data_IF_977770733932
#
_entry.id   IF_977770733932
#
_cell.length_a   1.000
_cell.length_b   1.000
_cell.length_c   1.000
_cell.angle_alpha   90.00
_cell.angle_beta   90.00
_cell.angle_gamma   90.00
#
_symmetry.space_group_name_H-M   'P 1'
#
loop_
_entity.id
_entity.type
_entity.pdbx_description
1 polymer ?
#
# COMPACT_ATOMS: atom_id res chain seq x y z
N UNK A 1 -7.38 37.70 29.96
CA UNK A 1 -8.22 36.57 29.38
C UNK A 1 -7.75 36.72 28.23
N UNK A 2 -6.98 36.36 27.73
CA UNK A 2 -6.61 35.90 26.36
C UNK A 2 -6.91 34.71 25.32
N UNK A 3 -8.24 34.30 25.12
CA UNK A 3 -8.17 33.04 24.72
C UNK A 3 -7.95 33.29 23.10
N UNK A 4 -6.83 32.93 23.20
CA UNK A 4 -6.23 32.73 22.01
C UNK A 4 -7.01 31.49 21.42
N UNK A 5 -7.77 31.56 20.45
CA UNK A 5 -8.21 30.66 19.19
C UNK A 5 -7.03 29.95 19.32
N UNK A 6 -6.72 28.31 19.86
CA UNK A 6 -5.53 27.65 19.21
C UNK A 6 -6.12 27.64 17.71
N UNK A 7 -5.79 28.36 16.88
CA UNK A 7 -5.60 27.68 15.64
C UNK A 7 -5.65 26.19 15.80
N UNK A 8 -6.77 25.60 14.88
CA UNK A 8 -6.71 24.18 14.72
C UNK A 8 -5.77 23.72 13.31
N UNK A 9 -4.46 22.84 13.92
CA UNK A 9 -3.26 22.50 13.19
C UNK A 9 -3.67 20.90 12.91
N UNK A 10 -3.32 20.09 12.30
CA UNK A 10 -2.92 19.09 12.30
C UNK A 10 -1.61 18.50 12.64
N UNK A 11 -1.47 17.51 12.50
CA UNK A 11 -0.01 16.92 12.87
C UNK A 11 1.02 16.64 11.89
N UNK A 12 1.92 17.06 11.31
CA UNK A 12 2.92 16.72 9.79
C UNK A 12 4.14 16.11 10.95
N UNK A 13 4.35 14.81 10.20
CA UNK A 13 5.77 14.06 10.50
C UNK A 13 6.94 14.80 9.85
N UNK A 14 7.94 15.50 10.87
CA UNK A 14 9.22 16.02 10.46
C UNK A 14 9.94 15.37 10.19
N UNK A 15 10.31 13.97 11.21
CA UNK A 15 11.32 13.24 11.26
C UNK A 15 11.00 11.77 11.55
N UNK A 16 11.68 10.70 11.02
CA UNK A 16 10.85 9.27 11.53
C UNK A 16 12.14 8.61 12.03
N UNK A 17 12.27 8.17 13.65
CA UNK A 17 13.23 7.74 14.10
C UNK A 17 13.40 6.44 13.29
N UNK A 18 14.50 6.30 13.32
CA UNK A 18 15.57 4.36 12.61
C UNK A 18 14.87 3.55 13.77
N UNK A 19 14.52 2.13 13.01
CA UNK A 19 13.93 1.02 13.41
C UNK A 19 12.70 1.88 14.18
N UNK A 20 12.00 2.60 14.04
CA UNK A 20 10.33 3.05 14.87
C UNK A 20 9.69 2.16 14.39
N UNK A 21 7.94 2.37 14.83
CA UNK A 21 6.90 1.87 14.30
C UNK A 21 6.40 2.16 13.08
N UNK A 22 6.64 3.44 12.88
CA UNK A 22 6.66 4.13 11.53
C UNK A 22 7.46 4.19 10.46
N UNK A 23 8.12 3.61 10.31
CA UNK A 23 9.47 2.80 9.40
C UNK A 23 8.69 1.63 9.23
N UNK A 24 8.41 0.70 9.90
CA UNK A 24 7.84 -0.59 9.26
C UNK A 24 6.37 -0.55 8.65
N UNK A 25 5.04 0.15 9.28
CA UNK A 25 4.46 1.13 8.28
C UNK A 25 4.69 1.96 7.37
N UNK A 26 5.77 1.92 6.80
CA UNK A 26 6.50 3.08 5.30
C UNK A 26 5.37 3.81 5.48
N UNK A 27 5.69 5.18 6.84
CA UNK A 27 4.67 7.18 7.01
C UNK A 27 6.50 6.86 5.83
N UNK A 28 6.10 8.44 5.73
CA UNK A 28 6.78 9.03 5.12
C UNK A 28 7.36 10.68 6.15
N UNK A 29 8.54 11.18 5.91
CA UNK A 29 8.40 13.10 6.27
C UNK A 29 7.24 13.50 5.31
N UNK A 30 6.84 14.87 5.55
CA UNK A 30 5.74 15.24 5.09
C UNK A 30 4.52 14.38 5.62
N UNK A 31 3.93 13.24 5.73
CA UNK A 31 2.99 12.85 6.14
C UNK A 31 2.24 13.89 7.07
N UNK A 32 0.84 13.86 7.24
CA UNK A 32 0.38 14.76 7.59
C UNK A 32 -0.65 13.87 8.50
N UNK A 33 -0.82 13.42 9.68
CA UNK A 33 -2.15 12.70 10.24
C UNK A 33 -3.38 13.95 10.99
N UNK A 34 -4.38 13.02 9.64
CA UNK A 34 -5.18 13.83 9.78
C UNK A 34 -6.56 13.91 10.75
N UNK A 35 -6.77 12.60 11.18
CA UNK A 35 -7.94 11.51 11.77
C UNK A 35 -7.62 10.70 13.01
N UNK A 36 -7.76 10.43 13.84
CA UNK A 36 -7.94 9.48 14.79
C UNK A 36 -9.59 8.80 14.74
N UNK A 37 -9.34 7.28 14.76
CA UNK A 37 -10.56 6.61 14.62
C UNK A 37 -11.40 7.46 13.78
N UNK A 38 -11.39 7.57 12.64
CA UNK A 38 -12.62 8.67 11.66
C UNK A 38 -13.01 9.65 12.07
N UNK A 39 -12.29 10.45 13.25
CA UNK A 39 -12.09 11.68 13.81
C UNK A 39 -11.38 12.59 13.52
N UNK A 40 -11.21 13.69 13.12
CA UNK A 40 -10.48 15.21 12.77
C UNK A 40 -9.57 15.21 13.93
N UNK A 41 -8.21 15.08 14.23
CA UNK A 41 -7.73 15.12 15.06
C UNK A 41 -6.60 16.21 15.33
N UNK A 42 -6.81 16.81 16.41
CA UNK A 42 -6.50 18.52 16.59
C UNK A 42 -5.68 18.40 18.24
N UNK A 43 -5.40 17.22 18.48
CA UNK A 43 -5.21 17.76 20.43
C UNK A 43 -3.31 17.89 20.27
N UNK A 44 -2.95 17.51 19.17
CA UNK A 44 -1.02 17.83 19.42
C UNK A 44 -0.47 16.25 19.57
N UNK A 45 0.75 16.48 19.88
CA UNK A 45 1.84 15.38 19.49
C UNK A 45 1.33 14.09 20.90
N UNK A 46 1.57 15.20 21.79
CA UNK A 46 0.94 14.19 23.05
C UNK A 46 0.31 13.49 23.65
N UNK A 47 -1.17 14.20 23.03
CA UNK A 47 -2.03 13.46 22.90
C UNK A 47 -2.14 12.03 22.03
N UNK A 48 -1.65 12.88 20.80
CA UNK A 48 -1.48 11.23 19.73
C UNK A 48 -1.01 10.37 20.39
N UNK A 49 0.57 10.39 21.30
CA UNK A 49 1.02 9.13 22.14
C UNK A 49 0.44 8.71 23.30
N UNK A 50 -0.08 9.51 23.81
CA UNK A 50 -1.16 8.88 24.73
C UNK A 50 -1.84 8.07 24.53
N UNK A 51 -2.77 8.39 23.46
CA UNK A 51 -3.81 8.15 22.94
C UNK A 51 -3.51 6.34 22.45
N UNK A 52 -2.27 6.41 21.13
CA UNK A 52 -2.04 5.65 20.89
C UNK A 52 -1.37 3.98 21.65
N UNK A 53 -0.71 4.93 22.42
CA UNK A 53 -0.63 3.64 24.06
C UNK A 53 -1.38 3.06 24.75
N UNK A 54 -2.73 4.00 24.79
CA UNK A 54 -3.96 3.68 25.54
C UNK A 54 -4.47 2.83 24.87
N UNK A 55 -4.50 2.56 23.70
CA UNK A 55 -5.27 1.68 22.44
C UNK A 55 -4.45 0.40 22.98
N UNK A 56 -2.87 0.40 22.80
CA UNK A 56 -2.20 -0.53 22.85
C UNK A 56 -1.90 -1.74 24.05
N UNK A 57 -2.15 -0.88 24.91
CA UNK A 57 -2.63 -1.79 26.30
C UNK A 57 -4.00 -2.12 26.26
N UNK A 58 -4.71 -1.89 25.39
CA UNK A 58 -6.16 -2.39 25.31
C UNK A 58 -6.19 -3.47 24.23
N UNK A 59 -4.92 -3.71 23.35
CA UNK A 59 -5.13 -4.64 21.95
C UNK A 59 -5.65 -3.96 21.15
N UNK A 60 -5.96 -3.11 21.49
CA UNK A 60 -7.41 -2.72 20.11
C UNK A 60 -6.15 -1.89 18.64
N UNK A 61 -6.90 -2.39 17.93
CA UNK A 61 -6.19 -1.01 16.77
C UNK A 61 -7.09 -0.43 16.49
N UNK A 62 -5.93 0.82 15.90
CA UNK A 62 -6.26 2.39 16.23
C UNK A 62 -6.25 2.44 14.19
N UNK A 63 -6.99 3.42 14.02
CA UNK A 63 -6.92 3.53 12.03
C UNK A 63 -6.68 5.35 12.65
N UNK A 64 -5.90 5.27 11.77
CA UNK A 64 -5.39 7.11 11.32
C UNK A 64 -5.83 6.95 9.89
N UNK A 65 -6.22 7.88 9.75
CA UNK A 65 -6.30 8.80 7.86
C UNK A 65 -5.08 10.05 8.26
N UNK A 66 -4.45 9.54 6.96
CA UNK A 66 -3.13 9.84 6.52
C UNK A 66 -3.20 10.55 5.18
N UNK A 67 -2.50 12.13 5.63
CA UNK A 67 -2.43 12.90 4.25
C UNK A 67 -1.12 12.84 3.70
N UNK A 68 -1.12 12.41 2.12
CA UNK A 68 0.23 12.21 1.81
C UNK A 68 -0.38 13.29 0.24
N UNK A 69 0.74 13.84 -0.37
CA UNK A 69 0.15 14.76 -1.63
C UNK A 69 -0.74 15.04 -1.79
N UNK A 70 -1.45 15.83 -0.57
CA UNK A 70 -2.99 16.16 -0.41
C UNK A 70 -3.42 14.54 -0.88
N UNK A 71 -3.39 13.43 -0.95
CA UNK A 71 -4.19 12.40 -1.16
C UNK A 71 -4.36 11.77 0.00
N UNK A 72 -5.45 11.15 0.60
CA UNK A 72 -6.08 11.02 2.01
C UNK A 72 -6.22 9.34 2.06
N UNK A 73 -5.27 8.48 2.73
CA UNK A 73 -5.49 6.80 3.03
C UNK A 73 -6.03 6.48 4.70
N UNK A 74 -6.23 5.66 4.63
CA UNK A 74 -6.23 5.07 6.15
C UNK A 74 -5.34 4.18 6.06
N UNK A 75 -4.84 3.96 7.37
CA UNK A 75 -3.90 2.52 7.90
C UNK A 75 -4.22 2.37 9.45
N UNK A 76 -4.00 1.10 9.64
CA UNK A 76 -4.51 0.34 11.00
C UNK A 76 -3.08 0.43 11.40
N UNK A 77 -2.67 0.87 12.69
CA UNK A 77 -1.28 0.60 13.50
C UNK A 77 -2.08 0.41 14.98
N UNK A 78 -0.89 0.04 15.55
CA UNK A 78 -0.21 -0.90 16.84
C UNK A 78 0.46 -0.42 17.71
N UNK A 79 0.35 0.91 18.48
CA UNK A 79 1.15 1.51 19.78
C UNK A 79 1.62 3.18 18.60
N UNK A 80 2.92 3.07 19.22
CA UNK A 80 3.46 4.68 19.25
C UNK A 80 3.91 4.69 17.95
N UNK A 81 4.22 5.35 16.90
CA UNK A 81 4.86 5.64 15.70
C UNK A 81 6.19 5.78 16.11
N UNK A 82 6.87 6.68 16.89
CA UNK A 82 8.51 6.76 16.86
C UNK A 82 8.58 7.71 15.85
N UNK A 83 8.01 9.08 15.99
CA UNK A 83 8.17 10.20 14.92
C UNK A 83 7.99 11.20 15.88
N UNK A 84 8.64 12.61 15.17
CA UNK A 84 8.89 13.81 15.84
C UNK A 84 7.79 14.28 14.52
N UNK A 85 6.66 15.72 15.25
CA UNK A 85 5.96 16.56 14.61
C UNK A 85 6.25 17.84 14.32
N UNK A 86 5.56 18.34 13.80
CA UNK A 86 5.52 19.59 13.20
C UNK A 86 4.14 19.94 13.27
N UNK A 87 3.44 21.41 13.22
CA UNK A 87 1.97 22.10 13.00
C UNK A 87 1.97 21.95 11.59
N UNK A 88 1.16 21.43 11.06
CA UNK A 88 0.61 22.18 9.51
C UNK A 88 0.37 23.46 9.41
N UNK A 89 0.64 24.66 8.47
CA UNK A 89 0.23 26.24 8.07
C UNK A 89 -1.61 25.70 8.04
N UNK A 90 -1.93 27.07 8.09
CA UNK A 90 -3.29 27.04 8.00
C UNK A 90 -3.61 26.73 6.63
N UNK A 91 -3.14 27.37 5.65
CA UNK A 91 -3.62 26.95 4.42
C UNK A 91 -4.06 25.25 4.01
N UNK A 92 -2.94 24.69 4.18
CA UNK A 92 -2.50 23.45 4.38
C UNK A 92 -3.42 22.29 5.15
N UNK A 93 -3.67 23.01 6.26
CA UNK A 93 -5.25 22.55 7.36
C UNK A 93 -6.34 22.62 6.65
N UNK A 94 -6.61 23.60 5.80
CA UNK A 94 -8.17 23.87 5.42
C UNK A 94 -8.12 22.81 4.04
N UNK A 95 -7.19 22.57 3.37
CA UNK A 95 -7.35 21.73 2.32
C UNK A 95 -7.66 20.29 2.52
N UNK A 96 -6.61 20.11 3.53
CA UNK A 96 -6.88 18.93 4.18
C UNK A 96 -8.40 18.57 5.14
N UNK A 97 -8.95 19.60 5.48
CA UNK A 97 -10.72 19.48 5.88
C UNK A 97 -11.39 19.27 4.96
N UNK A 98 -11.00 20.03 3.94
CA UNK A 98 -12.41 19.76 3.05
C UNK A 98 -12.04 18.46 1.85
N UNK A 99 -11.02 18.35 2.01
CA UNK A 99 -10.54 16.76 1.05
C UNK A 99 -10.79 15.78 2.44
N UNK A 100 -10.96 16.00 3.19
CA UNK A 100 -11.61 14.56 4.44
C UNK A 100 -12.95 14.33 4.29
N UNK A 101 -13.64 15.77 4.28
CA UNK A 101 -15.11 16.34 3.89
C UNK A 101 -15.91 15.20 2.87
N UNK A 102 -15.20 15.02 2.38
CA UNK A 102 -15.34 14.25 1.02
C UNK A 102 -15.25 12.92 0.94
N UNK A 103 -14.31 12.48 1.98
CA UNK A 103 -14.09 10.96 1.90
C UNK A 103 -14.89 9.88 2.23
N UNK A 104 -15.11 8.82 1.75
CA UNK A 104 -15.84 7.78 2.67
C UNK A 104 -15.54 7.30 3.82
N UNK A 105 -16.20 7.16 4.49
CA UNK A 105 -15.94 6.68 6.11
C UNK A 105 -16.13 5.33 6.20
N UNK A 106 -14.81 4.16 6.82
CA UNK A 106 -15.63 3.08 6.69
C UNK A 106 -15.51 2.61 8.08
N UNK A 107 -16.09 1.43 8.42
CA UNK A 107 -15.95 0.88 10.02
C UNK A 107 -14.58 0.39 9.63
N UNK A 108 -13.96 0.55 11.19
CA UNK A 108 -12.70 0.10 11.38
C UNK A 108 -12.58 -1.80 11.34
N UNK A 109 -13.47 -2.15 11.89
CA UNK A 109 -13.61 -3.48 12.06
C UNK A 109 -13.75 -4.04 10.19
N UNK A 110 -14.27 -3.07 9.34
CA UNK A 110 -14.39 -4.30 7.92
C UNK A 110 -13.35 -3.63 7.36
N UNK A 111 -11.71 -2.90 8.33
CA UNK A 111 -11.14 -2.46 7.17
C UNK A 111 -9.48 -3.58 7.91
N UNK A 112 -9.19 -3.69 6.99
CA UNK A 112 -7.83 -4.66 6.92
C UNK A 112 -6.84 -3.89 6.12
N UNK A 113 -5.07 -4.21 6.41
CA UNK A 113 -3.69 -3.45 5.98
C UNK A 113 -3.73 -4.26 4.77
N UNK A 114 -3.63 -3.89 4.06
CA UNK A 114 -3.02 -4.40 2.73
C UNK A 114 -1.50 -3.63 2.45
N UNK A 115 -0.75 -4.58 2.41
CA UNK A 115 1.20 -4.33 1.92
C UNK A 115 0.73 -3.95 -0.01
N UNK A 116 1.28 -3.15 -0.67
CA UNK A 116 1.67 -2.75 -1.64
C UNK A 116 3.22 -2.92 -2.05
N UNK A 117 3.95 -4.01 -2.74
CA UNK A 117 4.58 -4.12 -2.86
C UNK A 117 5.03 -4.01 -4.88
N UNK A 118 6.16 -3.28 -4.77
CA UNK A 118 6.39 -2.72 -6.14
C UNK A 118 7.98 -3.11 -6.77
N UNK A 119 7.71 -3.78 -8.31
CA UNK A 119 8.90 -3.62 -8.52
C UNK A 119 9.24 -2.54 -9.24
N UNK A 120 10.59 -2.87 -10.02
CA UNK A 120 11.01 -1.42 -10.65
C UNK A 120 9.91 -0.52 -11.78
N UNK A 121 9.40 -1.46 -12.56
CA UNK A 121 8.95 -1.29 -13.69
C UNK A 121 7.30 -0.92 -13.30
N UNK A 122 7.38 -0.13 -12.10
CA UNK A 122 5.98 0.40 -11.38
C UNK A 122 4.72 -0.93 -11.37
N UNK A 123 5.02 -2.02 -11.36
CA UNK A 123 3.95 -3.43 -11.61
C UNK A 123 3.53 -3.58 -9.44
N UNK A 124 2.54 -3.70 -9.00
CA UNK A 124 2.44 -3.65 -7.79
C UNK A 124 1.39 -4.94 -7.61
N UNK A 125 1.92 -5.52 -6.48
CA UNK A 125 1.38 -6.55 -6.16
C UNK A 125 0.93 -6.19 -4.51
N UNK A 126 -0.39 -6.44 -3.99
CA UNK A 126 -1.13 -5.86 -3.12
C UNK A 126 -1.62 -7.26 -2.40
N UNK A 127 -0.72 -7.17 -1.05
CA UNK A 127 -1.39 -8.46 0.18
C UNK A 127 -2.12 -8.22 0.98
N UNK A 128 -2.97 -8.90 1.13
CA UNK A 128 -4.03 -8.26 2.29
C UNK A 128 -3.08 -9.20 3.70
N UNK A 129 -3.34 -8.22 4.53
CA UNK A 129 -3.16 -8.74 6.05
C UNK A 129 -4.04 -9.42 6.77
N UNK A 130 -4.38 -11.06 6.48
CA UNK A 130 -5.09 -11.77 6.63
C UNK A 130 -5.41 -13.08 6.86
N UNK A 131 -5.74 -13.69 7.86
CA UNK A 131 -5.47 -15.45 7.85
C UNK A 131 -6.60 -16.14 7.06
N UNK A 132 -6.12 -16.95 5.93
CA UNK A 132 -7.04 -17.66 4.99
C UNK A 132 -6.37 -19.01 5.36
N UNK A 133 -7.75 -19.81 5.84
CA UNK A 133 -7.62 -21.45 6.35
C UNK A 133 -7.34 -22.21 5.22
N UNK A 134 -7.26 -21.73 3.70
CA UNK A 134 -6.81 -22.45 2.59
C UNK A 134 -5.19 -22.88 2.87
N UNK A 135 -4.53 -21.62 3.57
CA UNK A 135 -2.91 -22.02 3.25
C UNK A 135 -3.04 -23.34 4.16
N UNK A 136 -3.70 -23.66 5.23
CA UNK A 136 -3.28 -24.92 6.22
C UNK A 136 -3.93 -25.91 5.03
N UNK A 137 -5.32 -25.91 4.58
CA UNK A 137 -5.73 -27.38 4.30
C UNK A 137 -4.97 -27.98 2.86
N UNK A 138 -4.84 -26.69 1.96
CA UNK A 138 -4.35 -27.27 0.47
C UNK A 138 -3.29 -26.16 0.12
N UNK A 139 -2.16 -26.20 0.91
CA UNK A 139 -1.11 -25.12 0.32
C UNK A 139 -0.60 -24.88 -1.16
N UNK A 140 -1.04 -25.92 -1.95
CA UNK A 140 -0.24 -25.74 -3.65
C UNK A 140 -1.91 -24.47 -3.89
N UNK A 141 -3.41 -24.51 -4.08
CA UNK A 141 -4.48 -23.90 -4.64
C UNK A 141 -4.58 -22.63 -3.92
N UNK A 142 -3.50 -22.67 -2.54
CA UNK A 142 -3.61 -21.43 -1.89
C UNK A 142 -2.02 -20.80 -3.01
N UNK A 143 -1.13 -21.33 -3.04
CA UNK A 143 0.28 -20.90 -3.90
C UNK A 143 -0.52 -19.78 -4.94
N UNK A 144 -1.00 -20.74 -6.21
CA UNK A 144 -2.03 -20.75 -7.21
C UNK A 144 -3.24 -19.61 -7.17
N UNK A 145 -3.52 -19.19 -6.20
CA UNK A 145 -4.65 -18.10 -5.69
C UNK A 145 -4.23 -17.01 -5.56
N UNK A 146 -2.44 -17.08 -5.25
CA UNK A 146 -1.98 -16.01 -4.91
C UNK A 146 -1.13 -16.12 -6.17
N UNK A 147 -1.13 -16.66 -7.09
CA UNK A 147 -0.17 -16.35 -8.35
C UNK A 147 1.34 -16.89 -8.12
N UNK A 148 1.44 -17.50 -7.37
CA UNK A 148 2.87 -18.06 -6.95
C UNK A 148 2.95 -19.44 -7.61
N UNK A 149 3.04 -19.33 -9.26
CA UNK A 149 2.73 -20.29 -10.04
C UNK A 149 4.15 -21.40 -9.84
N UNK A 150 5.42 -20.80 -9.87
CA UNK A 150 6.54 -21.87 -9.67
C UNK A 150 6.61 -22.21 -8.35
N UNK A 151 6.44 -21.56 -7.33
CA UNK A 151 6.49 -22.51 -6.05
C UNK A 151 5.09 -23.70 -6.14
N UNK A 152 4.03 -23.05 -6.76
CA UNK A 152 3.13 -24.14 -6.66
C UNK A 152 3.74 -25.36 -7.34
N UNK A 153 4.55 -25.42 -8.60
CA UNK A 153 5.11 -26.59 -9.49
C UNK A 153 5.95 -26.88 -8.22
N UNK A 154 6.62 -26.71 -7.27
CA UNK A 154 7.79 -27.22 -7.05
C UNK A 154 7.26 -27.83 -6.23
N UNK A 155 6.42 -27.32 -5.58
CA UNK A 155 5.78 -27.95 -4.03
C UNK A 155 5.09 -29.42 -4.37
N UNK A 156 4.42 -28.89 -5.33
CA UNK A 156 3.65 -30.32 -6.02
C UNK A 156 4.45 -31.25 -6.62
N UNK A 157 5.65 -31.17 -7.32
CA UNK A 157 6.84 -31.74 -7.45
C UNK A 157 7.36 -33.10 -6.39
N UNK A 158 7.43 -31.79 -5.10
CA UNK A 158 7.98 -32.69 -4.08
C UNK A 158 7.54 -33.30 -3.36
N UNK A 159 5.78 -32.97 -3.86
CA UNK A 159 5.15 -33.65 -3.06
C UNK A 159 4.83 -35.29 -3.72
N UNK A 160 4.87 -35.35 -4.84
CA UNK A 160 4.68 -36.53 -5.79
C UNK A 160 6.21 -37.54 -5.32
N UNK A 161 7.11 -37.02 -5.55
CA UNK A 161 8.55 -37.32 -4.99
C UNK A 161 8.16 -38.06 -3.73
N UNK A 162 7.67 -37.44 -2.79
CA UNK A 162 7.85 -38.15 -1.15
C UNK A 162 6.61 -39.15 -1.50
N UNK A 163 5.60 -38.86 -1.64
CA UNK A 163 4.62 -39.96 -2.07
C UNK A 163 5.33 -41.56 -2.61
N UNK A 164 5.99 -41.22 -3.75
CA UNK A 164 6.99 -42.19 -4.51
C UNK A 164 7.75 -43.18 -3.50
N UNK A 165 8.47 -42.45 -2.27
CA UNK A 165 9.25 -42.84 -1.60
C UNK A 165 8.23 -43.27 -0.61
N UNK A 166 7.39 -42.98 0.10
CA UNK A 166 7.06 -44.05 1.33
C UNK A 166 5.56 -42.38 1.97
N UNK A 167 4.93 -42.95 1.67
CA UNK A 167 3.14 -42.32 2.19
C UNK A 167 3.20 -41.95 3.10
N UNK A 168 3.58 -42.63 4.47
CA UNK A 168 3.71 -42.09 5.61
C UNK A 168 4.42 -40.54 5.98
N UNK A 169 5.75 -40.53 5.38
CA UNK A 169 6.45 -39.37 4.92
C UNK A 169 6.31 -38.36 4.49
N UNK A 170 5.54 -38.84 3.66
CA UNK A 170 4.55 -37.60 2.75
C UNK A 170 3.55 -37.05 3.71
N UNK A 171 2.77 -37.80 4.27
CA UNK A 171 1.68 -37.72 5.23
C UNK A 171 2.18 -36.32 6.43
N UNK A 172 3.31 -36.65 7.06
CA UNK A 172 3.72 -35.87 8.06
C UNK A 172 4.31 -34.94 6.91
N UNK A 173 5.19 -34.77 6.68
CA UNK A 173 5.72 -33.39 5.65
C UNK A 173 4.46 -32.57 5.18
N UNK A 174 3.07 -33.44 4.62
CA UNK A 174 1.74 -32.22 3.85
C UNK A 174 1.63 -31.76 5.54
N UNK A 175 1.35 -32.58 7.00
CA UNK A 175 0.53 -31.52 7.33
C UNK A 175 1.66 -30.94 8.34
N UNK A 176 2.79 -31.30 8.59
CA UNK A 176 3.94 -30.22 8.78
C UNK A 176 3.89 -28.82 8.14
N UNK A 177 3.83 -28.76 7.09
CA UNK A 177 4.04 -27.79 5.90
C UNK A 177 3.00 -26.95 5.60
N UNK A 178 1.83 -27.93 5.86
CA UNK A 178 0.11 -26.89 6.21
C UNK A 178 0.08 -26.38 7.37
N UNK A 179 0.74 -26.72 8.38
CA UNK A 179 0.87 -25.73 9.84
C UNK A 179 1.37 -24.72 9.31
N UNK A 180 2.97 -24.99 9.09
CA UNK A 180 3.73 -23.72 8.79
C UNK A 180 3.04 -23.01 7.53
N UNK A 181 2.67 -22.88 6.37
CA UNK A 181 1.84 -22.27 5.76
C UNK A 181 0.82 -21.50 6.41
N UNK A 182 -0.55 -21.69 7.41
CA UNK A 182 -1.22 -21.66 7.64
C UNK A 182 -0.83 -20.58 8.68
N UNK A 183 0.22 -21.04 9.67
CA UNK A 183 0.62 -19.83 10.19
C UNK A 183 1.41 -18.66 9.69
N UNK A 184 2.51 -18.90 8.65
CA UNK A 184 3.22 -17.88 8.06
C UNK A 184 3.01 -17.26 6.64
N UNK A 185 1.71 -17.33 6.58
CA UNK A 185 1.23 -16.83 5.30
C UNK A 185 1.82 -15.61 4.89
N UNK A 186 1.68 -14.39 5.54
CA UNK A 186 1.80 -13.26 5.04
C UNK A 186 3.51 -13.17 5.44
N UNK A 187 4.40 -13.43 6.17
CA UNK A 187 5.76 -13.42 5.74
C UNK A 187 5.84 -14.54 4.68
N UNK A 188 5.37 -15.44 4.66
CA UNK A 188 5.73 -16.07 2.66
C UNK A 188 5.53 -15.47 1.52
N UNK A 189 4.10 -15.07 1.64
CA UNK A 189 3.23 -14.08 0.49
C UNK A 189 4.69 -12.98 0.25
N UNK A 190 5.11 -12.19 1.53
CA UNK A 190 6.11 -11.05 1.58
C UNK A 190 7.24 -11.61 1.04
N UNK A 191 7.84 -12.86 1.64
CA UNK A 191 9.15 -13.12 1.17
C UNK A 191 9.46 -13.50 -0.49
N UNK A 192 8.26 -14.03 -0.70
CA UNK A 192 8.28 -14.56 -2.00
C UNK A 192 8.13 -13.29 -3.16
N UNK A 193 7.41 -12.10 -2.78
CA UNK A 193 7.24 -11.06 -3.93
C UNK A 193 8.43 -10.53 -3.41
N UNK A 194 9.54 -9.99 -2.32
CA UNK A 194 11.13 -9.81 -2.35
C UNK A 194 12.26 -10.66 -2.94
N UNK A 195 11.92 -12.27 -3.81
CA UNK A 195 12.56 -13.15 -4.05
C UNK A 195 12.18 -12.43 -5.71
N UNK A 196 10.97 -12.04 -6.01
CA UNK A 196 10.65 -11.38 -7.01
C UNK A 196 11.67 -10.16 -7.62
N UNK A 197 11.72 -10.02 -6.60
CA UNK A 197 12.45 -8.22 -7.28
C UNK A 197 11.70 -7.28 -6.88
N UNK A 198 10.27 -7.85 -6.01
CA UNK A 198 9.61 -6.31 -5.60
C UNK A 198 10.27 -5.80 -3.96
N UNK A 199 9.47 -4.48 -3.92
CA UNK A 199 10.19 -3.95 -2.66
C UNK A 199 9.03 -3.52 -1.91
N UNK A 200 9.20 -3.12 -0.82
CA UNK A 200 8.01 -2.50 0.01
C UNK A 200 7.43 -1.00 0.00
N UNK A 201 5.87 -0.83 -1.00
CA UNK A 201 6.29 0.56 -1.14
C UNK A 201 5.38 1.22 0.13
N UNK A 202 3.90 0.81 -0.09
CA UNK A 202 2.78 1.63 0.85
C UNK A 202 2.44 0.32 1.53
N UNK A 203 1.47 0.70 2.74
CA UNK A 203 0.36 -0.01 3.28
C UNK A 203 -0.53 0.94 3.66
N UNK A 204 -2.00 0.22 3.20
CA UNK A 204 -3.04 0.84 3.17
C UNK A 204 -4.38 0.35 4.03
N UNK A 205 -5.00 1.17 4.61
CA UNK A 205 -6.42 -0.06 4.81
C UNK A 205 -7.70 0.70 3.85
N UNK A 206 -7.94 -0.76 3.74
CA UNK A 206 -9.02 -1.00 3.09
C UNK A 206 -10.11 -2.09 3.74
N UNK A 207 -11.13 -1.86 3.07
CA UNK A 207 -12.16 -3.26 3.14
C UNK A 207 -12.36 -4.12 1.96
N UNK A 208 -11.49 -3.86 0.62
CA UNK A 208 -11.81 -4.54 -0.17
C UNK A 208 -10.38 -4.39 -1.51
N UNK A 209 -9.51 -5.50 -1.80
CA UNK A 209 -8.55 -5.49 -2.77
C UNK A 209 -8.64 -4.21 -3.85
N UNK A 210 -9.80 -4.06 -4.59
CA UNK A 210 -10.11 -3.07 -5.61
C UNK A 210 -9.97 -1.74 -4.81
N UNK A 211 -11.24 -1.33 -3.28
CA UNK A 211 -10.19 -0.07 -3.02
C UNK A 211 -9.33 0.08 -2.52
N UNK A 212 -8.30 -0.92 -2.17
CA UNK A 212 -6.95 -0.65 -1.73
C UNK A 212 -6.14 -0.59 -2.86
N UNK A 213 -6.68 -0.76 -4.43
CA UNK A 213 -5.54 -0.49 -5.17
C UNK A 213 -5.66 0.84 -6.38
N UNK A 214 -7.03 1.13 -5.79
CA UNK A 214 -7.71 2.43 -5.90
C UNK A 214 -6.60 3.55 -5.29
N UNK A 215 -6.95 3.28 -3.83
CA UNK A 215 -5.89 4.27 -2.91
C UNK A 215 -4.30 4.39 -3.50
N UNK A 216 -4.28 2.87 -3.99
CA UNK A 216 -2.68 3.13 -4.16
C UNK A 216 -1.92 3.75 -5.61
N UNK A 217 -3.36 3.84 -6.13
CA UNK A 217 -3.28 4.33 -8.29
C UNK A 217 -3.68 5.92 -7.37
N UNK A 218 -4.09 6.46 -6.29
CA UNK A 218 -4.56 7.84 -6.70
C UNK A 218 -3.05 8.29 -5.72
N UNK A 219 -2.24 7.35 -5.22
CA UNK A 219 -0.79 8.02 -4.11
C UNK A 219 0.19 7.61 -4.99
N UNK A 220 0.11 6.79 -6.30
CA UNK A 220 1.02 6.47 -7.57
C UNK A 220 0.11 6.54 -8.87
N UNK A 221 0.09 7.46 -9.49
CA UNK A 221 -0.80 7.42 -10.55
C UNK A 221 -0.21 6.27 -11.77
N UNK A 222 0.98 6.30 -11.51
CA UNK A 222 1.55 5.01 -12.43
C UNK A 222 1.96 4.14 -12.18
N UNK A 223 1.11 3.50 -10.76
CA UNK A 223 1.20 1.86 -10.06
C UNK A 223 0.19 0.91 -11.31
N UNK A 224 0.63 -0.12 -11.60
CA UNK A 224 0.42 -1.15 -12.53
C UNK A 224 -0.27 -2.67 -11.93
N UNK A 225 -1.62 -3.40 -11.99
CA UNK A 225 -1.73 -4.08 -11.33
C UNK A 225 -2.54 -5.50 -12.43
N UNK A 226 -1.35 -6.34 -12.17
CA UNK A 226 -0.96 -7.63 -13.38
C UNK A 226 -2.37 -8.32 -13.24
N UNK A 227 -3.29 -8.11 -12.63
CA UNK A 227 -4.41 -8.51 -12.28
C UNK A 227 -5.81 -8.40 -11.86
N UNK A 228 -5.99 -6.97 -11.62
CA UNK A 228 -7.00 -5.63 -11.15
C UNK A 228 -8.00 -5.93 -12.28
N UNK A 229 -9.27 -5.13 -11.79
CA UNK A 229 -10.32 -4.87 -12.68
C UNK A 229 -9.79 -3.17 -12.76
N UNK A 230 -8.98 -2.44 -12.38
CA UNK A 230 -8.37 -1.22 -12.91
C UNK A 230 -8.32 -1.42 -14.13
N UNK A 231 -8.18 -0.51 -15.06
CA UNK A 231 -7.44 -0.04 -16.23
C UNK A 231 -6.23 0.39 -16.08
N UNK A 232 -5.32 -0.31 -16.98
CA UNK A 232 -3.74 0.62 -17.12
C UNK A 232 -3.97 1.96 -16.77
N UNK A 233 -3.14 3.02 -16.26
CA UNK A 233 -2.55 4.11 -16.40
C UNK A 233 -2.52 4.17 -17.34
N UNK A 234 -3.10 5.48 -17.91
CA UNK A 234 -3.29 6.49 -19.21
C UNK A 234 -1.59 6.89 -18.99
N UNK A 235 -1.18 6.46 -20.70
CA UNK A 235 0.56 7.20 -21.18
C UNK A 235 0.24 8.38 -20.50
N UNK A 236 1.22 8.89 -19.70
CA UNK A 236 1.73 10.38 -19.57
C UNK A 236 2.56 10.93 -21.07
N UNK A 237 1.01 11.51 -22.08
CA UNK A 237 1.73 12.06 -22.99
C UNK A 237 3.04 12.99 -22.40
N UNK A 238 3.97 12.86 -22.86
CA UNK A 238 5.39 13.86 -22.31
C UNK A 238 5.35 15.35 -23.15
N UNK A 239 5.12 15.71 -22.65
CA UNK A 239 4.89 17.27 -23.12
C UNK A 239 6.32 17.65 -24.42
N UNK A 240 7.25 17.03 -24.31
CA UNK A 240 8.50 16.93 -25.25
C UNK A 240 7.98 15.58 -26.24
N UNK A 241 6.62 15.07 -26.47
CA UNK A 241 6.61 14.31 -27.78
C UNK A 241 5.51 15.72 -28.94
N UNK A 242 5.10 16.18 -28.03
CA UNK A 242 4.21 17.42 -28.67
C UNK A 242 5.06 18.10 -29.90
N UNK A 243 5.96 18.43 -29.44
CA UNK A 243 7.67 19.05 -30.82
C UNK A 243 8.04 18.27 -31.56
N UNK A 244 8.03 16.92 -31.17
CA UNK A 244 8.60 15.84 -31.82
C UNK A 244 7.76 15.56 -33.04
N UNK A 245 6.04 15.25 -33.12
CA UNK A 245 5.43 15.27 -34.07
C UNK A 245 5.28 17.00 -34.98
N UNK A 246 5.30 17.99 -34.12
CA UNK A 246 5.30 19.16 -35.04
C UNK A 246 6.07 19.40 -36.01
N UNK A 247 7.37 19.46 -35.00
CA UNK A 247 8.44 18.73 -36.24
C UNK A 247 8.66 18.20 -37.06
N UNK A 248 7.94 17.16 -37.48
CA UNK A 248 7.60 15.52 -38.56
C UNK A 248 6.83 16.42 -39.25
N UNK A 249 5.92 16.90 -38.66
CA UNK A 249 4.61 17.80 -39.88
C UNK A 249 4.99 18.50 -40.43
N UNK A 250 6.41 19.90 -39.86
CA UNK A 250 6.79 20.62 -40.64
C UNK A 250 7.83 20.40 -41.56
N UNK A 251 8.65 19.39 -41.50
CA UNK A 251 9.84 18.86 -42.37
C UNK A 251 9.18 18.21 -43.65
N UNK A 252 7.71 17.36 -43.19
CA UNK A 252 6.82 16.57 -44.59
C UNK A 252 6.32 17.64 -45.31
N UNK A 253 5.96 19.08 -44.54
CA UNK A 253 5.32 20.02 -45.81
C UNK A 253 6.44 20.76 -46.51
N UNK A 254 7.76 20.69 -45.71
CA UNK A 254 8.50 21.49 -46.63
C UNK A 254 9.34 20.67 -47.36
N UNK A 255 9.36 19.77 -47.80
CA UNK A 255 9.80 18.39 -48.74
C UNK A 255 8.52 18.32 -49.72
N UNK A 256 7.51 18.25 -49.39
CA UNK A 256 6.39 18.06 -50.43
C UNK A 256 6.35 19.82 -51.24
N UNK A 257 6.52 20.31 -50.69
CA UNK A 257 7.04 22.28 -51.82
C UNK A 257 7.90 21.96 -52.54
N UNK A 258 8.94 21.57 -52.21
CA UNK A 258 10.40 21.47 -53.15
C UNK A 258 10.27 20.20 -54.12
N UNK A 259 9.32 19.23 -53.99
CA UNK A 259 9.00 18.26 -55.30
C UNK A 259 7.70 19.07 -56.08
N UNK A 260 7.16 20.21 -55.88
CA UNK A 260 6.35 20.77 -56.89
C UNK A 260 6.68 21.90 -57.45
N UNK A 261 8.16 22.04 -57.55
CA UNK A 261 8.50 23.18 -58.09
C UNK A 261 9.77 22.76 -59.29
N UNK A 262 10.17 21.68 -59.41
CA UNK A 262 10.50 20.76 -60.56
C UNK A 262 9.94 20.44 -62.00
#
# INVERSE_FOLDING_TARGET
MDDKSKSQSFLKIESIRKRSYAHTVLLKENDVIVAFDNNLFFKGEKALIDDLIEQKKKEKKTLLTISRNEQLFDLIVIGSLGCDFISTDSEETEKIKQTFAKKQIWDKEELSNFFAMRDLTNNFEVIKDDKNISAGIFPPLWLAYHQKWSLMVIFSIVSFLLISVNFWVFLIGWICTSIYCYLAQKELLVSFSLLSGKAFSLIVASNNLENAEKCIRQLNPKSKFKYSNLQDPEPMISENDDNLVENKEEKNKISKTQEAIV
#
